data_IF_707415812399
#
_entry.id   IF_707415812399
#
_cell.length_a   1.000
_cell.length_b   1.000
_cell.length_c   1.000
_cell.angle_alpha   90.00
_cell.angle_beta   90.00
_cell.angle_gamma   90.00
#
_symmetry.space_group_name_H-M   'P 1'
#
loop_
_entity.id
_entity.type
_entity.pdbx_description
1 polymer ?
#
# COMPACT_ATOMS: atom_id res chain seq x y z
N UNK A 1 -12.64 65.87 -20.97
CA UNK A 1 -11.99 64.00 -21.10
C UNK A 1 -12.94 63.97 -21.19
N UNK A 2 -12.99 62.79 -21.72
CA UNK A 2 -14.07 61.76 -22.22
C UNK A 2 -13.35 60.16 -21.27
N UNK A 3 -14.04 60.13 -20.00
CA UNK A 3 -13.52 58.99 -19.39
C UNK A 3 -14.52 57.98 -20.20
N UNK A 4 -13.77 56.59 -20.31
CA UNK A 4 -14.31 56.02 -21.29
C UNK A 4 -14.43 54.58 -20.63
N UNK A 5 -15.88 54.60 -20.52
CA UNK A 5 -16.72 53.52 -19.27
C UNK A 5 -16.15 52.01 -19.63
N UNK A 6 -16.22 51.83 -20.63
CA UNK A 6 -15.47 49.89 -21.36
C UNK A 6 -14.50 49.68 -20.58
N UNK A 7 -13.37 50.35 -19.97
CA UNK A 7 -12.60 50.18 -19.61
C UNK A 7 -12.68 48.70 -18.18
N UNK A 8 -13.73 49.82 -17.47
CA UNK A 8 -13.59 48.90 -16.24
C UNK A 8 -14.73 48.30 -16.38
N UNK A 9 -15.67 47.76 -17.15
CA UNK A 9 -16.23 46.50 -16.92
C UNK A 9 -14.80 45.39 -17.96
N UNK A 10 -13.70 45.07 -18.14
CA UNK A 10 -13.04 44.51 -19.54
C UNK A 10 -12.14 43.78 -17.71
N UNK A 11 -11.74 45.16 -16.60
CA UNK A 11 -11.29 44.82 -15.62
C UNK A 11 -12.04 44.04 -14.60
N UNK A 12 -13.24 43.69 -14.49
CA UNK A 12 -14.25 42.98 -13.77
C UNK A 12 -13.77 41.66 -14.65
N UNK A 13 -14.14 41.17 -15.82
CA UNK A 13 -14.17 40.08 -16.23
C UNK A 13 -12.58 39.60 -16.29
N UNK A 14 -11.31 40.15 -16.35
CA UNK A 14 -10.35 39.40 -16.18
C UNK A 14 -9.79 39.44 -14.73
N UNK A 15 -11.15 39.77 -13.41
CA UNK A 15 -10.89 39.43 -12.12
C UNK A 15 -12.05 38.13 -12.16
N UNK A 16 -12.74 37.53 -12.88
CA UNK A 16 -13.67 37.15 -12.61
C UNK A 16 -12.85 35.57 -13.69
N UNK A 17 -12.08 35.68 -13.97
CA UNK A 17 -11.81 34.66 -15.02
C UNK A 17 -10.25 34.07 -14.54
N UNK A 18 -9.50 35.05 -13.81
CA UNK A 18 -8.42 34.97 -12.83
C UNK A 18 -8.95 33.91 -11.49
N UNK A 19 -9.76 34.53 -11.01
CA UNK A 19 -10.80 33.91 -10.01
C UNK A 19 -11.53 32.52 -10.36
N UNK A 20 -11.54 32.30 -11.38
CA UNK A 20 -12.00 30.62 -11.89
C UNK A 20 -11.37 29.86 -12.01
N UNK A 21 -9.88 30.44 -12.93
CA UNK A 21 -8.79 29.98 -12.70
C UNK A 21 -8.26 28.89 -11.64
N UNK A 22 -8.36 30.42 -10.68
CA UNK A 22 -7.83 29.98 -8.95
C UNK A 22 -8.69 28.80 -8.65
N UNK A 23 -9.49 28.22 -9.00
CA UNK A 23 -10.76 27.47 -8.17
C UNK A 23 -10.56 25.81 -9.24
N UNK A 24 -10.32 25.36 -10.99
CA UNK A 24 -9.82 24.92 -11.83
C UNK A 24 -8.67 24.24 -11.00
N UNK A 25 -7.67 24.81 -10.21
CA UNK A 25 -6.03 24.69 -9.82
C UNK A 25 -5.73 24.26 -8.72
N UNK A 26 -7.42 23.89 -8.03
CA UNK A 26 -7.52 23.21 -6.47
C UNK A 26 -6.98 21.55 -6.88
N UNK A 27 -6.34 21.05 -6.63
CA UNK A 27 -5.65 19.48 -6.75
C UNK A 27 -6.76 18.59 -6.00
N UNK A 28 -7.98 18.21 -6.07
CA UNK A 28 -9.11 17.25 -5.84
C UNK A 28 -8.57 16.21 -4.83
N UNK A 29 -8.32 16.55 -3.68
CA UNK A 29 -7.76 16.11 -2.73
C UNK A 29 -8.22 14.54 -2.26
N UNK A 30 -7.27 13.15 -2.77
CA UNK A 30 -8.32 12.20 -2.87
C UNK A 30 -7.38 11.20 -1.30
N UNK A 31 -8.46 10.39 -0.90
CA UNK A 31 -7.94 9.51 0.51
C UNK A 31 -7.20 8.90 -0.51
N UNK A 32 -5.85 8.71 0.08
CA UNK A 32 -5.06 7.88 -0.15
C UNK A 32 -4.41 6.77 1.16
N UNK A 33 -4.39 5.44 1.29
CA UNK A 33 -3.55 4.48 2.26
C UNK A 33 -2.54 4.44 1.72
N UNK A 34 -1.29 4.61 3.21
CA UNK A 34 -0.63 4.35 2.57
C UNK A 34 0.24 3.00 3.52
N UNK A 35 0.81 2.43 3.29
CA UNK A 35 1.30 1.56 4.35
C UNK A 35 2.55 1.82 5.42
N UNK A 36 2.58 2.19 6.48
CA UNK A 36 3.63 2.67 7.27
C UNK A 36 4.96 2.29 7.38
N UNK A 37 6.00 3.17 7.51
CA UNK A 37 6.99 3.03 7.06
C UNK A 37 7.68 1.49 8.43
N UNK A 38 7.29 1.81 9.43
CA UNK A 38 7.65 0.81 10.84
C UNK A 38 6.93 -0.62 10.33
N UNK A 39 5.87 -0.78 9.56
CA UNK A 39 4.91 -1.90 8.83
C UNK A 39 6.18 -2.68 7.66
N UNK A 40 6.34 -1.46 6.26
CA UNK A 40 7.26 -1.94 5.61
C UNK A 40 8.95 -2.44 6.79
N UNK A 41 9.32 -2.09 7.56
CA UNK A 41 10.39 -2.26 8.26
C UNK A 41 10.29 -3.91 8.82
N UNK A 42 9.16 -4.33 9.28
CA UNK A 42 8.67 -5.49 9.94
C UNK A 42 9.05 -6.37 8.67
N UNK A 43 8.28 -6.20 7.56
CA UNK A 43 7.62 -6.89 6.62
C UNK A 43 9.82 -7.24 6.06
N UNK A 44 10.21 -6.07 5.65
CA UNK A 44 11.86 -6.59 5.36
C UNK A 44 12.67 -7.54 6.49
N UNK A 45 12.21 -7.32 7.79
CA UNK A 45 12.58 -8.18 8.95
C UNK A 45 12.37 -9.97 8.39
N UNK A 46 10.72 -9.92 8.40
CA UNK A 46 10.07 -11.04 8.41
C UNK A 46 10.41 -11.63 6.63
N UNK A 47 10.83 -11.22 5.75
CA UNK A 47 10.80 -11.81 4.40
C UNK A 47 12.60 -12.43 4.19
N UNK A 48 13.01 -12.20 5.16
CA UNK A 48 14.68 -12.71 5.38
C UNK A 48 14.57 -14.61 5.69
N UNK A 49 14.81 -15.32 4.50
CA UNK A 49 14.53 -16.70 5.07
C UNK A 49 15.41 -17.25 5.84
N UNK A 50 15.23 -17.36 6.88
CA UNK A 50 15.57 -17.85 8.25
C UNK A 50 16.91 -18.87 7.67
N UNK A 51 17.77 -19.00 8.14
CA UNK A 51 18.72 -20.41 8.41
C UNK A 51 17.66 -22.02 8.74
N UNK A 52 17.16 -21.40 9.31
CA UNK A 52 16.41 -22.45 10.40
C UNK A 52 15.26 -22.92 9.66
N UNK A 53 14.77 -22.07 8.25
CA UNK A 53 14.11 -22.57 7.55
C UNK A 53 14.13 -23.19 6.39
N UNK A 54 15.45 -23.25 6.04
CA UNK A 54 16.12 -23.72 4.88
C UNK A 54 16.78 -25.51 5.51
N UNK A 55 17.33 -25.40 6.97
CA UNK A 55 17.88 -26.17 7.62
C UNK A 55 16.38 -27.44 7.58
N UNK A 56 15.16 -27.38 8.12
CA UNK A 56 14.09 -27.65 8.19
C UNK A 56 13.78 -28.44 6.86
N UNK A 57 13.51 -27.54 5.68
CA UNK A 57 13.02 -28.31 4.44
C UNK A 57 13.96 -29.07 4.35
N UNK A 58 15.47 -29.46 4.49
CA UNK A 58 16.26 -29.81 4.19
C UNK A 58 15.98 -31.30 4.28
N UNK A 59 15.41 -31.50 5.95
CA UNK A 59 15.22 -32.38 6.86
C UNK A 59 13.76 -33.14 6.40
N UNK A 60 13.20 -32.43 5.83
CA UNK A 60 11.59 -32.80 5.64
C UNK A 60 11.66 -33.76 4.26
N UNK A 61 12.61 -32.83 3.45
CA UNK A 61 13.11 -33.30 1.89
C UNK A 61 13.69 -34.63 2.27
N UNK A 62 15.08 -34.94 3.19
CA UNK A 62 15.49 -36.32 2.92
C UNK A 62 14.53 -37.43 4.03
N UNK A 63 13.38 -36.58 4.46
CA UNK A 63 12.27 -37.26 5.16
C UNK A 63 11.55 -38.44 4.64
N UNK A 64 11.23 -37.35 3.38
CA UNK A 64 10.18 -38.05 2.19
C UNK A 64 10.92 -39.17 1.35
N UNK A 65 12.61 -38.36 1.03
CA UNK A 65 13.03 -39.28 -0.25
C UNK A 65 13.66 -41.14 0.80
N UNK A 66 13.79 -40.93 2.24
CA UNK A 66 13.71 -42.07 2.56
C UNK A 66 12.31 -42.65 2.91
N UNK A 67 10.91 -42.40 2.52
CA UNK A 67 9.77 -42.54 2.60
C UNK A 67 9.18 -42.56 4.40
N UNK A 68 10.19 -41.87 4.99
CA UNK A 68 9.95 -42.40 6.58
C UNK A 68 9.05 -40.82 7.07
N UNK A 69 8.77 -39.63 6.11
CA UNK A 69 7.91 -38.47 6.36
C UNK A 69 6.53 -39.48 6.95
N UNK A 70 5.95 -38.69 7.75
CA UNK A 70 4.51 -39.13 8.49
C UNK A 70 3.73 -37.87 8.43
N UNK A 71 2.77 -37.93 7.47
CA UNK A 71 1.56 -36.84 7.69
C UNK A 71 1.03 -36.73 8.85
N UNK A 72 1.33 -35.66 9.58
CA UNK A 72 -0.02 -35.44 10.77
C UNK A 72 -0.88 -35.08 10.66
N UNK A 73 -2.24 -35.25 10.13
CA UNK A 73 -3.83 -34.89 10.15
C UNK A 73 -3.54 -34.30 11.57
N UNK A 74 -3.82 -34.28 12.60
CA UNK A 74 -3.97 -33.39 13.85
C UNK A 74 -3.27 -32.43 13.95
N UNK A 75 -2.12 -32.01 13.96
CA UNK A 75 -0.80 -31.31 13.93
C UNK A 75 -1.53 -30.14 12.59
N UNK A 76 -1.51 -30.51 11.47
CA UNK A 76 -2.37 -30.24 10.36
C UNK A 76 -3.78 -29.04 10.74
N UNK A 77 -4.26 -30.16 11.35
CA UNK A 77 -5.91 -29.26 12.03
C UNK A 77 -5.60 -28.28 12.76
N UNK A 78 -4.69 -28.55 13.67
CA UNK A 78 -4.18 -27.90 14.33
C UNK A 78 -3.64 -25.99 14.04
N UNK A 79 -2.88 -26.44 12.96
CA UNK A 79 -2.28 -25.21 12.71
C UNK A 79 -2.68 -24.56 11.35
N UNK A 80 -4.08 -25.27 11.12
CA UNK A 80 -5.15 -24.52 10.30
C UNK A 80 -6.03 -23.55 11.67
N UNK A 81 -6.21 -24.28 12.43
CA UNK A 81 -7.43 -23.68 13.19
C UNK A 81 -6.45 -21.90 14.08
N UNK A 82 -5.01 -22.47 14.61
CA UNK A 82 -4.48 -21.57 15.34
C UNK A 82 -4.18 -20.30 14.03
N UNK A 83 -4.21 -20.41 13.00
CA UNK A 83 -4.07 -19.65 11.97
C UNK A 83 -4.75 -18.41 11.46
N UNK A 84 -6.43 -18.79 12.07
CA UNK A 84 -7.71 -18.43 11.99
C UNK A 84 -8.17 -17.96 12.91
N UNK A 85 -7.99 -18.38 13.57
CA UNK A 85 -8.49 -18.08 15.23
C UNK A 85 -7.35 -16.79 15.93
#
# INVERSE_FOLDING_TARGET
MKINPMQSVQAYRKLQETQQQEKQDKPQKSDEVQISKEAKAMMEKSTTYSAERAEKVQEIKAQIENGTYKVNAQETAKKFYEFWD
#
